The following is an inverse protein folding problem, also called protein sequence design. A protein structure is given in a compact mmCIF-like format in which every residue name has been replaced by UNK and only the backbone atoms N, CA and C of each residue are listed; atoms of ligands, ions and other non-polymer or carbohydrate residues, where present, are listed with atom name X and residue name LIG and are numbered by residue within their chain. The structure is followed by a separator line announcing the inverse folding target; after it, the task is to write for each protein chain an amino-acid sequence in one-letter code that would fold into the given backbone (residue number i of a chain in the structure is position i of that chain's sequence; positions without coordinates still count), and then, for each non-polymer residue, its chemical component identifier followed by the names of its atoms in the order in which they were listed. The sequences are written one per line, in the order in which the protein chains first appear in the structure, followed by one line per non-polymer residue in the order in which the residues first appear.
data_IF_317487080091
#
_entry.id   IF_317487080091
#
_cell.length_a   1.000
_cell.length_b   1.000
_cell.length_c   1.000
_cell.angle_alpha   90.00
_cell.angle_beta   90.00
_cell.angle_gamma   90.00
#
_symmetry.space_group_name_H-M   'P 1'
#
loop_
_entity.id
_entity.type
_entity.pdbx_description
1 polymer ?
#
# COMPACT_ATOMS: atom_id res chain seq x y z
N UNK A 1 45.07 53.95 -57.71
CA UNK A 1 43.80 52.44 -57.66
C UNK A 1 43.90 51.26 -57.53
N UNK A 2 43.68 51.57 -55.89
CA UNK A 2 43.92 49.71 -54.91
C UNK A 2 43.26 50.46 -53.61
N UNK A 3 42.14 51.23 -53.60
CA UNK A 3 41.64 51.34 -52.32
C UNK A 3 39.87 51.08 -52.34
N UNK A 4 39.35 51.25 -54.12
CA UNK A 4 37.92 51.13 -53.78
C UNK A 4 37.44 49.65 -54.09
N UNK A 5 38.34 48.92 -54.66
CA UNK A 5 38.41 47.23 -54.83
C UNK A 5 38.37 46.43 -53.18
N UNK A 6 39.08 46.84 -52.67
CA UNK A 6 38.88 46.15 -50.96
C UNK A 6 37.71 46.52 -50.86
N UNK A 7 37.03 47.67 -50.67
CA UNK A 7 35.49 47.82 -50.14
C UNK A 7 34.42 47.20 -50.79
N UNK A 8 34.43 46.81 -51.45
CA UNK A 8 33.16 45.89 -52.54
C UNK A 8 33.69 44.45 -52.63
N UNK A 9 34.69 44.47 -52.08
CA UNK A 9 35.37 43.11 -51.83
C UNK A 9 34.91 42.79 -49.91
N UNK A 10 35.34 43.35 -49.38
CA UNK A 10 34.50 43.00 -48.12
C UNK A 10 33.12 43.07 -48.46
N UNK A 11 32.20 43.81 -48.86
CA UNK A 11 31.15 43.85 -48.66
C UNK A 11 30.16 42.77 -49.74
N UNK A 12 30.76 41.69 -50.44
CA UNK A 12 30.90 40.71 -50.86
C UNK A 12 30.49 39.49 -50.02
N UNK A 13 31.64 39.34 -49.32
CA UNK A 13 32.31 38.52 -48.24
C UNK A 13 31.63 38.65 -47.09
N UNK A 14 30.85 39.71 -47.05
CA UNK A 14 29.99 39.58 -45.72
C UNK A 14 28.43 39.13 -46.05
N UNK A 15 27.50 39.51 -47.31
CA UNK A 15 26.89 39.18 -48.35
C UNK A 15 26.82 37.63 -48.25
N UNK A 16 27.92 36.75 -48.71
CA UNK A 16 28.13 35.35 -48.59
C UNK A 16 28.01 34.81 -47.24
N UNK A 17 28.94 35.64 -46.82
CA UNK A 17 28.36 34.93 -44.94
C UNK A 17 27.02 34.95 -44.37
N UNK A 18 26.26 36.29 -45.17
CA UNK A 18 24.64 35.77 -44.64
C UNK A 18 23.66 35.48 -44.79
N UNK A 19 24.37 34.94 -46.54
CA UNK A 19 23.26 34.07 -47.76
C UNK A 19 23.70 33.12 -46.47
N UNK A 20 24.90 32.36 -46.38
CA UNK A 20 25.15 31.10 -46.07
C UNK A 20 24.72 30.81 -44.54
N UNK A 21 24.10 31.80 -43.34
CA UNK A 21 23.62 31.67 -42.73
C UNK A 21 22.27 31.58 -42.51
N UNK A 22 21.62 32.11 -43.68
CA UNK A 22 20.30 31.85 -43.62
C UNK A 22 19.87 30.73 -44.18
N UNK A 23 21.01 30.21 -45.61
CA UNK A 23 20.65 28.85 -46.14
C UNK A 23 20.84 27.60 -44.63
N UNK A 24 21.28 28.19 -43.44
CA UNK A 24 22.49 26.97 -42.37
C UNK A 24 20.60 26.93 -41.40
N UNK A 25 19.78 28.78 -41.12
CA UNK A 25 18.66 28.67 -40.12
C UNK A 25 17.53 27.82 -40.55
N UNK A 26 17.52 27.81 -42.59
CA UNK A 26 16.08 27.22 -43.45
C UNK A 26 16.48 25.93 -43.14
N UNK A 27 17.47 24.98 -42.61
CA UNK A 27 17.30 23.49 -42.87
C UNK A 27 16.96 22.99 -41.60
N UNK A 28 16.15 24.17 -40.44
CA UNK A 28 16.06 23.30 -39.46
C UNK A 28 14.85 23.25 -39.07
N UNK A 29 13.93 23.99 -39.91
CA UNK A 29 12.33 24.56 -40.07
C UNK A 29 11.23 24.12 -40.99
N UNK A 30 12.12 22.51 -41.35
CA UNK A 30 11.40 21.94 -42.33
C UNK A 30 10.84 20.57 -41.53
N UNK A 31 10.73 20.18 -40.38
CA UNK A 31 10.51 19.33 -39.62
C UNK A 31 8.87 20.13 -38.50
N UNK A 32 8.78 21.29 -38.74
CA UNK A 32 7.57 21.58 -37.68
C UNK A 32 6.39 21.65 -38.58
N UNK A 33 6.42 21.42 -39.78
CA UNK A 33 5.03 21.71 -40.92
C UNK A 33 4.55 20.45 -41.05
N UNK A 34 3.96 19.08 -40.16
CA UNK A 34 3.10 18.13 -40.76
C UNK A 34 2.15 18.81 -40.76
N UNK A 35 1.01 18.21 -42.08
CA UNK A 35 0.16 18.74 -42.71
C UNK A 35 -0.91 17.70 -41.78
N UNK A 36 -1.80 18.47 -40.45
CA UNK A 36 -3.29 18.00 -39.95
C UNK A 36 -3.51 17.43 -40.49
N UNK A 37 -4.11 16.33 -41.13
CA UNK A 37 -4.89 15.10 -42.00
C UNK A 37 -5.99 14.95 -41.09
N UNK A 38 -7.60 15.34 -40.90
CA UNK A 38 -8.29 15.57 -40.74
C UNK A 38 -8.51 13.85 -40.24
N UNK A 39 -7.86 13.39 -39.12
CA UNK A 39 -8.34 11.55 -38.61
C UNK A 39 -9.77 11.67 -38.79
N UNK A 40 -10.25 10.65 -39.31
CA UNK A 40 -12.12 10.13 -39.10
C UNK A 40 -11.73 9.62 -37.73
N UNK A 41 -12.56 10.45 -36.65
CA UNK A 41 -12.98 9.73 -35.59
C UNK A 41 -13.49 7.97 -35.84
N UNK A 42 -13.23 7.21 -35.99
CA UNK A 42 -12.62 5.72 -35.66
C UNK A 42 -12.34 5.62 -34.10
N UNK A 43 -13.30 5.31 -33.42
CA UNK A 43 -13.11 5.35 -31.80
C UNK A 43 -12.37 3.69 -31.66
N UNK A 44 -11.25 3.48 -32.13
CA UNK A 44 -10.88 2.36 -32.00
C UNK A 44 -10.53 2.09 -30.35
N UNK A 45 -11.31 1.55 -29.85
CA UNK A 45 -11.14 0.87 -28.43
C UNK A 45 -9.72 -0.19 -28.62
N UNK A 46 -8.59 0.82 -28.10
CA UNK A 46 -7.62 0.24 -27.88
C UNK A 46 -7.87 -0.39 -26.61
N UNK A 47 -8.41 -2.01 -26.91
CA UNK A 47 -8.30 -2.63 -25.52
C UNK A 47 -7.64 -2.80 -25.02
N UNK A 48 -7.90 -2.31 -23.18
CA UNK A 48 -6.68 -1.78 -22.45
C UNK A 48 -6.37 -3.44 -21.86
N UNK A 49 -6.64 -4.76 -22.70
CA UNK A 49 -7.03 -5.61 -22.39
C UNK A 49 -4.90 -6.24 -22.73
N UNK A 50 -4.41 -5.65 -24.00
CA UNK A 50 -3.07 -6.12 -24.49
C UNK A 50 -2.13 -5.73 -24.02
N UNK A 51 -2.24 -3.88 -23.71
CA UNK A 51 -0.93 -3.42 -22.48
C UNK A 51 -1.27 -3.98 -20.90
N UNK A 52 -2.04 -4.57 -20.47
CA UNK A 52 -1.73 -5.75 -19.25
C UNK A 52 -1.27 -6.89 -19.05
N UNK A 53 -0.71 -6.97 -20.54
CA UNK A 53 -0.40 -8.59 -21.08
C UNK A 53 1.03 -8.77 -20.51
N UNK A 54 1.95 -7.60 -20.83
CA UNK A 54 3.28 -7.18 -20.38
C UNK A 54 3.76 -6.99 -19.68
N UNK A 55 3.23 -6.76 -18.14
CA UNK A 55 3.42 -6.35 -17.16
C UNK A 55 4.23 -7.79 -16.80
N UNK A 56 5.55 -8.25 -16.80
CA UNK A 56 6.38 -8.44 -16.58
C UNK A 56 5.61 -9.78 -14.83
N UNK A 57 5.18 -10.55 -15.12
CA UNK A 57 4.62 -11.45 -13.85
C UNK A 57 5.87 -11.64 -12.91
N UNK A 58 6.11 -10.55 -12.35
CA UNK A 58 7.56 -10.86 -11.25
C UNK A 58 7.23 -12.38 -10.99
N UNK A 59 7.84 -13.49 -10.78
CA UNK A 59 7.71 -14.91 -10.33
C UNK A 59 8.33 -14.44 -8.95
N UNK A 60 6.92 -13.97 -7.75
CA UNK A 60 7.86 -14.81 -6.31
C UNK A 60 8.37 -15.46 -6.46
N UNK A 61 9.28 -15.44 -5.03
CA UNK A 61 10.26 -16.16 -5.03
C UNK A 61 9.55 -17.38 -4.48
N UNK A 62 9.82 -18.59 -5.35
CA UNK A 62 8.98 -19.85 -4.50
C UNK A 62 9.87 -20.44 -2.95
N UNK A 63 8.86 -20.44 -2.34
CA UNK A 63 8.70 -20.74 -0.84
C UNK A 63 8.70 -19.85 0.25
N UNK A 64 8.29 -18.47 -0.43
CA UNK A 64 8.00 -17.16 0.57
C UNK A 64 6.21 -17.08 0.54
N UNK A 65 6.03 -16.64 1.59
CA UNK A 65 4.69 -16.16 1.93
C UNK A 65 4.59 -14.69 1.96
N UNK A 66 3.65 -14.03 1.46
CA UNK A 66 3.10 -12.84 1.87
C UNK A 66 1.82 -12.58 2.33
N UNK A 67 1.59 -12.99 4.00
CA UNK A 67 0.62 -12.42 4.68
C UNK A 67 0.83 -11.39 5.06
N UNK A 68 -0.47 -10.63 5.38
CA UNK A 68 -1.12 -9.47 6.05
C UNK A 68 -0.85 -9.10 7.30
N UNK A 69 -0.40 -7.78 7.60
CA UNK A 69 0.08 -7.35 9.25
C UNK A 69 -1.16 -6.33 9.24
N UNK A 70 -1.75 -6.02 10.39
CA UNK A 70 -1.82 -4.55 10.67
C UNK A 70 -1.72 -3.93 11.60
N UNK A 71 -0.99 -2.76 10.67
CA UNK A 71 -0.29 -1.92 11.79
C UNK A 71 -1.09 -0.13 11.69
N UNK A 72 -0.53 0.24 12.89
CA UNK A 72 -1.35 1.39 13.13
C UNK A 72 -0.25 2.36 12.23
N UNK A 73 -1.11 3.77 12.22
CA UNK A 73 -0.86 4.91 11.07
C UNK A 73 -0.27 5.78 12.21
N UNK A 74 0.24 6.53 11.62
CA UNK A 74 1.40 7.70 12.82
C UNK A 74 0.75 8.26 13.83
N UNK A 75 -0.88 8.41 13.68
CA UNK A 75 -1.65 8.86 14.53
C UNK A 75 -2.40 8.16 15.61
N UNK A 76 -2.03 6.75 15.29
CA UNK A 76 -2.91 5.79 15.97
C UNK A 76 -4.31 5.75 16.06
N UNK A 77 -4.79 6.32 14.89
CA UNK A 77 -5.93 6.54 14.55
C UNK A 77 -7.01 5.39 13.24
N UNK A 78 -6.07 4.30 13.07
CA UNK A 78 -6.62 3.46 12.01
C UNK A 78 -5.52 2.27 11.81
N UNK A 79 -5.90 1.49 11.45
CA UNK A 79 -5.12 -0.22 10.89
C UNK A 79 -5.05 -0.06 9.71
N UNK A 80 -3.33 0.13 9.30
CA UNK A 80 -3.18 -0.85 7.97
C UNK A 80 -2.53 -1.82 7.56
N UNK A 81 -3.35 -2.32 6.19
CA UNK A 81 -2.44 -3.77 6.12
C UNK A 81 -1.49 -3.86 5.10
N UNK A 82 -0.40 -4.32 5.77
CA UNK A 82 0.60 -4.68 5.43
C UNK A 82 1.09 -5.92 4.93
N UNK A 83 1.55 -6.09 3.92
CA UNK A 83 1.94 -7.18 3.39
C UNK A 83 3.66 -7.27 3.39
N UNK A 84 3.68 -8.29 4.40
CA UNK A 84 5.31 -8.53 4.48
C UNK A 84 5.73 -10.43 4.09
N UNK A 85 6.75 -10.23 3.81
CA UNK A 85 7.32 -11.28 3.21
C UNK A 85 8.01 -12.02 4.58
N UNK A 86 7.44 -13.50 4.32
CA UNK A 86 7.66 -14.95 5.49
C UNK A 86 8.57 -15.49 4.40
N UNK A 87 9.39 -16.81 4.63
CA UNK A 87 9.54 -17.81 4.63
C UNK A 87 8.54 -18.89 5.08
N UNK A 88 8.07 -19.90 3.87
CA UNK A 88 7.28 -20.84 3.79
C UNK A 88 7.67 -21.59 5.26
N UNK A 89 6.14 -21.58 5.94
CA UNK A 89 6.66 -22.70 7.64
C UNK A 89 5.13 -23.34 7.66
N UNK A 90 5.12 -24.25 8.36
CA UNK A 90 3.64 -24.77 8.80
C UNK A 90 3.10 -24.03 9.62
N UNK A 91 3.45 -23.11 10.54
CA UNK A 91 3.50 -22.11 11.42
C UNK A 91 2.98 -21.07 11.22
N UNK A 92 3.30 -20.76 10.07
CA UNK A 92 2.76 -19.16 9.30
C UNK A 92 1.88 -18.46 10.09
N UNK A 93 0.57 -18.83 10.22
CA UNK A 93 0.30 -17.90 11.13
C UNK A 93 0.68 -17.51 12.64
N UNK A 94 1.42 -18.13 13.04
CA UNK A 94 1.95 -17.99 14.52
C UNK A 94 3.19 -17.05 13.94
N UNK A 95 4.02 -16.75 12.33
CA UNK A 95 5.18 -16.24 12.27
C UNK A 95 4.15 -14.74 11.84
N UNK A 96 3.33 -14.89 11.26
CA UNK A 96 2.66 -13.51 11.32
C UNK A 96 2.15 -12.64 12.43
N UNK A 97 2.29 -13.64 13.44
CA UNK A 97 1.72 -12.94 14.43
C UNK A 97 3.31 -12.06 15.21
N UNK A 98 3.81 -13.12 15.10
CA UNK A 98 5.45 -12.47 15.78
C UNK A 98 5.70 -11.94 14.81
N UNK A 99 5.82 -11.40 13.50
CA UNK A 99 6.27 -10.34 13.18
C UNK A 99 5.17 -9.38 12.74
N UNK A 100 4.08 -9.34 13.36
CA UNK A 100 3.01 -8.32 14.02
C UNK A 100 3.84 -7.27 14.76
N UNK A 101 4.40 -8.33 16.14
CA UNK A 101 4.84 -8.31 17.04
C UNK A 101 5.84 -7.08 16.95
N UNK A 102 7.06 -7.75 16.32
CA UNK A 102 8.34 -6.87 16.03
C UNK A 102 7.81 -5.41 15.20
N UNK A 103 6.22 -5.36 14.56
CA UNK A 103 6.16 -4.18 14.03
C UNK A 103 7.26 -3.73 12.53
N UNK A 104 7.50 -2.54 12.01
CA UNK A 104 7.66 -2.44 11.29
C UNK A 104 9.20 -2.18 11.19
N UNK A 105 9.45 -2.47 9.48
CA UNK A 105 10.95 -2.24 9.71
C UNK A 105 12.06 -0.54 10.27
N UNK A 106 12.91 -0.24 10.98
CA UNK A 106 12.83 1.14 10.48
C UNK A 106 12.30 2.04 9.56
N UNK A 107 13.18 1.74 8.35
CA UNK A 107 12.88 2.40 7.12
C UNK A 107 11.41 2.60 7.31
N UNK A 108 10.65 1.74 7.57
CA UNK A 108 9.06 1.82 7.07
C UNK A 108 8.31 2.63 8.03
N UNK A 109 8.91 2.44 9.29
CA UNK A 109 8.61 3.56 10.43
C UNK A 109 9.22 5.08 10.02
N UNK A 110 10.01 5.30 9.64
CA UNK A 110 10.85 6.31 9.58
C UNK A 110 9.54 7.08 8.22
N UNK A 111 9.69 6.41 6.91
CA UNK A 111 8.99 6.86 5.69
C UNK A 111 7.15 6.82 5.76
N UNK A 112 7.38 5.89 6.53
CA UNK A 112 5.35 6.03 6.71
C UNK A 112 4.64 6.46 7.99
N UNK A 113 5.58 6.15 9.07
CA UNK A 113 5.21 6.38 10.44
C UNK A 113 4.35 5.78 11.06
N UNK A 114 4.60 4.04 10.77
CA UNK A 114 4.11 2.88 11.07
C UNK A 114 4.13 2.38 12.23
N UNK A 115 3.71 1.56 13.28
CA UNK A 115 3.83 0.80 13.90
C UNK A 115 3.07 0.47 14.52
N UNK A 116 3.83 -1.29 15.55
CA UNK A 116 3.09 -2.16 15.86
C UNK A 116 1.63 -1.69 17.35
N UNK A 117 0.57 -1.82 16.96
CA UNK A 117 -0.16 -1.67 18.16
C UNK A 117 0.09 -2.45 19.12
N UNK A 118 0.71 -3.59 19.02
CA UNK A 118 0.72 -4.43 20.78
C UNK A 118 2.44 -4.04 20.94
N UNK A 119 2.29 -4.08 22.57
CA UNK A 119 3.30 -4.13 23.69
C UNK A 119 4.40 -4.85 22.67
N UNK A 120 5.72 -3.81 23.14
CA UNK A 120 6.97 -5.02 22.50
C UNK A 120 7.54 -6.20 23.10
N UNK A 121 6.91 -6.26 24.24
CA UNK A 121 6.69 -7.44 25.30
C UNK A 121 6.34 -8.51 25.09
N UNK A 122 4.97 -8.44 24.19
CA UNK A 122 3.78 -9.02 24.00
C UNK A 122 4.66 -10.29 23.59
N UNK A 123 4.04 -11.89 23.88
CA UNK A 123 4.83 -13.02 23.23
C UNK A 123 3.54 -13.86 22.67
N UNK A 124 4.05 -14.45 21.59
CA UNK A 124 2.60 -15.84 21.55
C UNK A 124 3.21 -16.65 22.10
N UNK A 125 2.52 -17.39 23.05
CA UNK A 125 2.81 -18.58 23.83
C UNK A 125 2.37 -20.20 22.85
N UNK A 126 0.99 -19.80 22.44
CA UNK A 126 0.35 -21.18 21.36
C UNK A 126 -0.82 -20.34 20.53
N UNK A 127 -0.60 -21.15 19.15
CA UNK A 127 -1.48 -21.07 18.19
C UNK A 127 -2.15 -22.72 17.95
N UNK A 128 -3.22 -22.62 18.30
CA UNK A 128 -4.10 -23.79 17.69
C UNK A 128 -5.60 -23.18 16.67
N UNK A 129 -4.91 -23.49 15.46
CA UNK A 129 -6.72 -23.80 14.48
C UNK A 129 -6.95 -25.02 14.17
N UNK A 130 -8.36 -25.28 14.74
CA UNK A 130 -9.63 -26.33 14.47
C UNK A 130 -11.06 -25.71 14.40
N UNK A 131 -11.19 -26.52 13.22
CA UNK A 131 -12.62 -26.23 13.15
C UNK A 131 -13.05 -25.10 12.54
N UNK A 132 -11.70 -24.02 12.39
CA UNK A 132 -12.19 -22.66 12.02
C UNK A 132 -11.67 -21.80 13.13
N UNK A 133 -11.72 -22.31 14.36
CA UNK A 133 -11.51 -21.60 15.46
C UNK A 133 -10.27 -21.72 15.86
N UNK A 134 -9.12 -19.95 15.98
CA UNK A 134 -7.95 -19.99 15.69
C UNK A 134 -7.86 -19.31 17.32
N UNK A 135 -7.25 -20.94 18.61
CA UNK A 135 -6.92 -20.33 19.84
C UNK A 135 -5.61 -19.39 20.17
N UNK A 136 -5.69 -18.60 20.11
CA UNK A 136 -4.15 -17.63 20.28
C UNK A 136 -4.04 -17.53 22.25
N UNK A 137 -2.95 -17.66 22.32
CA UNK A 137 -2.68 -17.92 23.67
C UNK A 137 -1.49 -17.03 23.68
N UNK A 138 -1.48 -15.93 24.60
CA UNK A 138 -0.58 -14.76 24.73
C UNK A 138 -0.16 -14.65 26.02
N UNK A 139 0.69 -13.81 26.08
CA UNK A 139 1.53 -13.30 27.42
C UNK A 139 1.25 -12.36 28.07
N UNK A 140 0.84 -12.02 29.21
CA UNK A 140 0.48 -10.82 29.98
C UNK A 140 0.93 -9.96 29.21
N UNK A 141 1.59 -9.58 29.18
CA UNK A 141 2.52 -8.01 28.68
C UNK A 141 1.55 -7.70 27.21
N UNK A 142 0.85 -8.24 26.88
CA UNK A 142 -0.22 -8.09 25.71
C UNK A 142 -1.08 -6.98 26.53
N UNK A 143 -1.71 -6.99 27.74
CA UNK A 143 -2.65 -6.04 27.97
C UNK A 143 -2.10 -4.84 28.52
N UNK A 144 -0.73 -4.59 28.15
CA UNK A 144 0.07 -3.43 28.95
C UNK A 144 -0.26 -2.29 27.85
N UNK A 145 -1.45 -2.27 26.75
CA UNK A 145 -1.35 -1.11 26.01
C UNK A 145 -2.61 -0.12 26.91
N UNK A 146 -2.97 1.36 26.17
CA UNK A 146 -3.88 2.15 26.95
C UNK A 146 -5.01 1.44 26.55
N UNK A 147 -5.70 1.42 27.27
CA UNK A 147 -7.54 1.40 27.32
C UNK A 147 -8.11 1.77 25.81
N UNK A 148 -7.96 3.31 25.74
CA UNK A 148 -8.41 3.75 24.56
C UNK A 148 -8.03 3.52 23.39
N UNK A 149 -7.21 2.17 23.65
CA UNK A 149 -6.13 1.75 21.94
C UNK A 149 -6.58 0.38 22.31
N UNK A 150 -7.57 -0.01 22.52
CA UNK A 150 -8.26 -1.51 23.14
C UNK A 150 -8.05 -2.06 21.81
N UNK A 151 -9.18 -1.32 21.20
CA UNK A 151 -9.95 -1.93 19.20
C UNK A 151 -8.93 -1.66 18.47
N UNK A 152 -8.00 -0.69 18.64
CA UNK A 152 -6.63 -1.25 18.14
C UNK A 152 -5.98 -2.31 18.01
N UNK A 153 -5.58 -2.44 19.18
CA UNK A 153 -4.71 -3.81 19.94
C UNK A 153 -5.42 -4.97 19.29
N UNK A 154 -6.62 -4.92 19.57
CA UNK A 154 -7.39 -6.53 19.57
C UNK A 154 -7.92 -6.85 17.86
N UNK A 155 -8.43 -5.52 17.13
CA UNK A 155 -8.50 -5.85 15.82
C UNK A 155 -6.89 -6.03 14.85
N UNK A 156 -6.12 -5.81 14.86
CA UNK A 156 -4.89 -5.92 14.65
C UNK A 156 -4.31 -7.55 14.46
N UNK A 157 -4.31 -7.80 16.29
CA UNK A 157 -4.23 -9.43 15.76
C UNK A 157 -5.91 -10.16 15.53
N UNK A 158 -7.04 -9.82 15.50
CA UNK A 158 -7.89 -10.83 15.15
C UNK A 158 -7.75 -10.26 13.31
N UNK A 159 -7.56 -9.36 12.57
CA UNK A 159 -7.41 -8.95 11.13
C UNK A 159 -6.35 -9.73 10.63
N UNK A 160 -5.01 -10.26 11.32
CA UNK A 160 -3.99 -10.60 11.51
C UNK A 160 -4.46 -12.30 10.44
N UNK A 161 -5.06 -12.82 12.12
CA UNK A 161 -5.81 -14.15 11.51
C UNK A 161 -6.82 -14.64 10.83
N UNK A 162 -7.97 -13.83 10.88
CA UNK A 162 -8.90 -13.46 10.16
C UNK A 162 -8.91 -13.78 8.61
N UNK A 163 -7.39 -13.80 8.19
CA UNK A 163 -6.68 -13.54 7.03
C UNK A 163 -6.62 -15.30 5.81
N UNK A 164 -6.35 -15.94 6.97
CA UNK A 164 -6.21 -17.11 6.65
C UNK A 164 -7.46 -18.05 6.28
N UNK A 165 -7.81 -18.92 5.48
CA UNK A 165 -8.77 -19.43 5.13
C UNK A 165 -9.33 -20.31 6.00
N UNK A 166 -7.86 -20.95 7.06
CA UNK A 166 -8.42 -22.18 7.91
C UNK A 166 -9.56 -21.33 9.12
N UNK A 167 -9.20 -19.97 9.55
CA UNK A 167 -9.61 -18.90 10.44
C UNK A 167 -10.45 -18.38 10.25
N UNK A 168 -12.02 -18.41 10.75
CA UNK A 168 -12.79 -18.25 11.20
C UNK A 168 -13.48 -17.28 12.33
N UNK A 169 -12.89 -17.84 13.21
CA UNK A 169 -13.11 -17.44 14.55
C UNK A 169 -12.46 -17.24 15.01
N UNK A 170 -11.75 -16.36 16.03
CA UNK A 170 -10.63 -15.68 17.09
C UNK A 170 -11.14 -15.85 18.46
N UNK A 171 -10.63 -16.70 19.05
CA UNK A 171 -10.57 -16.89 20.61
C UNK A 171 -9.14 -16.58 21.06
N UNK A 172 -9.15 -14.93 22.04
CA UNK A 172 -7.88 -14.82 23.11
C UNK A 172 -7.95 -15.44 24.19
N UNK A 173 -6.67 -15.77 24.28
CA UNK A 173 -6.28 -16.68 25.83
C UNK A 173 -4.95 -15.79 26.52
N UNK A 174 -4.89 -15.38 27.76
CA UNK A 174 -4.07 -14.66 28.36
C UNK A 174 -3.75 -15.48 29.55
N UNK A 175 -2.48 -15.66 29.34
CA UNK A 175 -1.56 -17.08 30.25
C UNK A 175 -2.59 -18.06 30.34
N UNK A 176 -3.06 -18.91 29.20
CA UNK A 176 -3.70 -19.83 29.01
C UNK A 176 -5.50 -19.86 29.53
N UNK A 177 -6.14 -18.84 29.79
CA UNK A 177 -6.83 -18.86 30.31
C UNK A 177 -8.02 -17.43 29.81
N UNK A 178 -9.12 -17.30 29.48
CA UNK A 178 -10.10 -16.41 28.33
C UNK A 178 -10.41 -15.11 29.72
N UNK A 179 -9.98 -14.21 29.15
CA UNK A 179 -10.55 -13.06 29.79
C UNK A 179 -11.94 -12.67 30.78
N UNK A 180 -12.50 -12.20 31.48
CA UNK A 180 -13.66 -11.59 31.41
C UNK A 180 -13.88 -10.56 30.85
N UNK A 181 -12.66 -9.35 30.79
CA UNK A 181 -12.84 -8.28 29.77
C UNK A 181 -11.63 -7.92 30.15
N UNK A 182 -10.91 -7.08 28.56
CA UNK A 182 -10.19 -6.85 28.44
C UNK A 182 -9.58 -5.64 29.17
N UNK A 183 -9.08 -4.47 29.23
CA UNK A 183 -8.78 -3.44 29.94
C UNK A 183 -9.75 -2.49 29.50
N UNK A 184 -9.98 -2.47 28.47
CA UNK A 184 -10.55 -1.35 27.59
C UNK A 184 -12.32 -1.60 27.76
N UNK A 185 -12.85 -2.62 27.94
CA UNK A 185 -13.81 -3.39 28.43
C UNK A 185 -14.77 -3.92 27.71
N UNK A 186 -13.54 -4.54 26.73
CA UNK A 186 -14.18 -5.75 25.52
C UNK A 186 -14.60 -6.59 26.33
N UNK A 187 -15.48 -7.63 25.80
CA UNK A 187 -15.71 -9.28 26.28
C UNK A 187 -14.21 -9.82 25.96
N UNK A 188 -13.95 -10.46 26.92
CA UNK A 188 -12.59 -11.63 26.73
C UNK A 188 -13.45 -13.63 26.18
N UNK A 189 -14.50 -13.52 26.77
CA UNK A 189 -14.89 -14.89 26.94
C UNK A 189 -16.26 -15.30 25.37
N UNK A 190 -16.03 -14.25 24.45
CA UNK A 190 -16.67 -14.53 23.15
C UNK A 190 -15.37 -14.51 21.90
N UNK A 191 -15.81 -15.61 21.24
CA UNK A 191 -14.95 -15.41 19.85
C UNK A 191 -15.29 -14.39 18.49
N UNK A 192 -13.80 -13.70 18.56
CA UNK A 192 -13.65 -12.51 17.36
C UNK A 192 -14.58 -13.44 15.85
N UNK A 193 -15.08 -12.59 15.26
CA UNK A 193 -15.60 -12.73 13.82
C UNK A 193 -15.46 -11.54 13.22
N UNK A 194 -15.22 -11.91 11.69
CA UNK A 194 -15.10 -10.54 10.74
C UNK A 194 -16.14 -9.25 11.20
N UNK A 195 -17.37 -9.95 11.57
CA UNK A 195 -19.02 -9.29 11.21
C UNK A 195 -18.67 -8.33 12.75
N UNK A 196 -18.18 -9.11 13.94
CA UNK A 196 -17.88 -8.18 14.75
C UNK A 196 -16.66 -7.41 14.91
N UNK A 197 -15.76 -7.22 14.32
CA UNK A 197 -14.46 -6.62 14.19
C UNK A 197 -14.68 -5.29 13.49
N UNK A 198 -15.58 -5.41 12.07
CA UNK A 198 -15.31 -4.69 11.22
C UNK A 198 -16.60 -3.87 11.15
N UNK A 199 -17.44 -3.94 12.15
CA UNK A 199 -19.04 -2.88 12.03
C UNK A 199 -19.33 -1.81 13.38
N UNK A 200 -17.72 -2.00 14.29
CA UNK A 200 -18.09 -0.29 14.84
C UNK A 200 -17.81 0.60 13.80
N UNK A 201 -18.76 1.58 13.14
CA UNK A 201 -18.72 2.31 12.86
C UNK A 201 -17.63 3.12 14.01
N UNK A 202 -16.63 3.87 13.44
CA UNK A 202 -16.32 4.85 14.00
C UNK A 202 -17.07 6.58 14.01
N UNK A 203 -17.57 6.27 14.95
CA UNK A 203 -19.40 7.41 14.85
C UNK A 203 -18.54 8.22 14.55
N UNK A 204 -19.58 9.06 13.15
CA UNK A 204 -19.76 9.93 12.71
C UNK A 204 -21.25 9.54 12.18
N UNK A 205 -22.42 9.59 12.41
CA UNK A 205 -23.27 9.88 11.55
C UNK A 205 -23.27 11.49 11.26
N UNK A 206 -22.05 11.25 10.09
CA UNK A 206 -22.62 12.11 8.74
C UNK A 206 -23.60 12.10 8.39
N UNK A 207 -24.27 13.17 8.82
CA UNK A 207 -26.31 13.36 8.14
C UNK A 207 -25.82 13.12 6.59
N UNK A 208 -26.25 12.02 5.66
CA UNK A 208 -25.63 11.06 4.20
C UNK A 208 -27.18 11.70 3.54
N UNK A 209 -27.84 11.83 4.24
CA UNK A 209 -29.60 12.13 4.44
C UNK A 209 -29.01 13.38 2.76
N UNK A 210 -28.62 14.10 2.62
CA UNK A 210 -28.31 14.73 0.96
C UNK A 210 -27.93 14.22 0.16
N UNK A 211 -26.93 13.10 0.14
CA UNK A 211 -26.80 12.02 -1.02
C UNK A 211 -28.02 11.34 -1.46
N UNK A 212 -28.62 11.45 -2.76
CA UNK A 212 -29.41 10.44 -3.38
C UNK A 212 -28.84 9.26 -4.22
N UNK A 213 -27.67 9.15 -3.77
CA UNK A 213 -27.26 7.71 -4.57
C UNK A 213 -25.47 7.78 -3.93
N UNK A 214 -25.64 7.01 -2.96
CA UNK A 214 -24.33 6.45 -2.49
C UNK A 214 -24.03 5.09 -3.02
N UNK A 215 -22.80 4.57 -3.14
CA UNK A 215 -22.49 3.34 -3.43
C UNK A 215 -21.08 3.17 -2.91
N UNK A 216 -21.26 2.08 -2.00
CA UNK A 216 -20.08 1.98 -1.53
C UNK A 216 -19.18 1.60 -1.94
N UNK A 217 -18.00 2.31 -2.08
CA UNK A 217 -16.93 1.43 -2.71
C UNK A 217 -15.68 1.07 -1.99
N UNK A 218 -15.66 -0.50 -1.85
CA UNK A 218 -14.44 -0.03 -0.77
C UNK A 218 -13.49 -0.22 -1.51
N UNK A 219 -12.00 0.36 -1.57
CA UNK A 219 -10.76 0.53 -2.23
C UNK A 219 -9.91 0.16 -1.27
N UNK A 220 -8.83 -0.53 -1.65
CA UNK A 220 -8.03 -1.40 -1.04
C UNK A 220 -6.38 -1.14 -1.79
N UNK A 221 -5.65 -0.36 -0.73
CA UNK A 221 -4.35 0.16 -1.18
C UNK A 221 -3.61 -0.80 -1.00
N UNK A 222 -2.89 -1.28 -1.86
CA UNK A 222 -1.66 -2.45 -1.59
C UNK A 222 -0.81 -1.29 -1.82
N UNK A 223 0.47 -1.12 -1.08
CA UNK A 223 1.81 -1.01 -1.22
C UNK A 223 2.77 -2.02 -1.27
N UNK A 224 2.86 -2.07 -2.44
CA UNK A 224 3.93 -3.08 -2.24
C UNK A 224 5.78 -2.38 -1.74
N UNK A 225 5.60 -2.57 -0.26
CA UNK A 225 7.38 -2.01 0.12
C UNK A 225 8.38 -3.09 -0.71
N UNK A 226 8.47 -2.38 -2.02
CA UNK A 226 10.05 -2.55 -2.55
C UNK A 226 11.13 -2.29 -1.28
N UNK A 227 12.13 -3.62 -1.08
CA UNK A 227 13.48 -3.06 -0.57
C UNK A 227 14.20 -3.11 -1.55
N UNK A 228 14.89 -1.56 -1.13
CA UNK A 228 15.75 -1.08 -2.37
C UNK A 228 17.35 -1.70 -1.47
#
# INVERSE_FOLDING_TARGET
MTMAVKKTLRRYIFWAFFIGLILLLSGCLREFFLPISPQKEGAEIISAEEEAGQAEKERLPEGVLYPRIYLVDGKRECLLPVTVALPWTEGVAKATLEKLIEGPTPAQEMRYGLSSPLPPTTKVRGLTIREGLAKLDISASFLDYDPGEEELVLNSVIFTLLQFPAVKNVQLLVEGAALETFPGGTSGKENFDREQVLNRDVGGEEDLSGLEQTQAVTIYFCTVLGEN
#
